data_IF_371536231537
#
_entry.id   IF_371536231537
#
_cell.length_a   1.000
_cell.length_b   1.000
_cell.length_c   1.000
_cell.angle_alpha   90.00
_cell.angle_beta   90.00
_cell.angle_gamma   90.00
#
_symmetry.space_group_name_H-M   'P 1'
#
loop_
_entity.id
_entity.type
_entity.pdbx_description
1 polymer ?
#
# COMPACT_ATOMS: atom_id res chain seq x y z
N UNK A 1 21.26 -11.35 -23.29
CA UNK A 1 20.78 -12.57 -22.05
C UNK A 1 19.24 -12.05 -22.11
N UNK A 2 18.36 -12.56 -23.09
CA UNK A 2 17.41 -12.10 -23.58
C UNK A 2 15.97 -13.15 -23.29
N UNK A 3 15.91 -12.72 -21.59
CA UNK A 3 14.82 -13.85 -21.03
C UNK A 3 13.53 -13.82 -21.20
N UNK A 4 13.27 -12.81 -22.32
CA UNK A 4 11.32 -12.51 -22.89
C UNK A 4 11.22 -13.03 -24.08
N UNK A 5 12.15 -13.44 -24.97
CA UNK A 5 11.91 -13.73 -26.59
C UNK A 5 11.11 -14.70 -26.77
N UNK A 6 10.50 -15.79 -26.15
CA UNK A 6 10.31 -16.51 -26.49
C UNK A 6 8.84 -17.94 -25.62
N UNK A 7 7.64 -17.04 -25.10
CA UNK A 7 6.63 -17.09 -24.44
C UNK A 7 5.67 -17.64 -24.89
N UNK A 8 5.32 -18.61 -24.90
CA UNK A 8 3.79 -19.04 -25.62
C UNK A 8 2.34 -18.70 -24.85
N UNK A 9 1.54 -18.35 -25.50
CA UNK A 9 0.53 -17.72 -24.50
C UNK A 9 0.00 -18.98 -23.66
N UNK A 10 0.19 -20.24 -23.97
CA UNK A 10 -0.01 -21.64 -23.25
C UNK A 10 0.46 -21.08 -22.00
N UNK A 11 1.82 -20.80 -22.02
CA UNK A 11 2.81 -20.35 -20.79
C UNK A 11 2.44 -18.93 -19.83
N UNK A 12 1.74 -18.25 -20.64
CA UNK A 12 1.07 -16.99 -19.63
C UNK A 12 0.05 -17.91 -18.79
N UNK A 13 -0.79 -18.45 -19.19
CA UNK A 13 -2.07 -19.19 -18.73
C UNK A 13 -1.75 -19.99 -17.80
N UNK A 14 -0.15 -21.04 -17.31
CA UNK A 14 -0.25 -22.00 -16.89
C UNK A 14 1.12 -21.01 -15.52
N UNK A 15 1.40 -19.43 -15.69
CA UNK A 15 1.92 -19.09 -14.60
C UNK A 15 1.86 -19.04 -13.33
N UNK A 16 2.63 -19.57 -12.53
CA UNK A 16 2.24 -19.94 -11.23
C UNK A 16 1.98 -18.53 -10.71
N UNK A 17 0.89 -18.60 -10.10
CA UNK A 17 0.22 -17.27 -9.09
C UNK A 17 1.21 -16.40 -8.28
N UNK A 18 1.72 -17.43 -7.49
CA UNK A 18 3.23 -17.27 -6.78
C UNK A 18 4.27 -16.15 -7.59
N UNK A 19 3.67 -15.20 -8.31
CA UNK A 19 4.41 -14.20 -8.29
C UNK A 19 3.22 -12.83 -8.20
N UNK A 20 1.68 -12.91 -8.49
CA UNK A 20 0.91 -12.15 -8.05
C UNK A 20 0.34 -12.08 -7.04
N UNK A 21 1.05 -12.65 -6.05
CA UNK A 21 0.75 -12.51 -4.48
C UNK A 21 0.73 -10.81 -3.81
N UNK A 22 -0.13 -10.56 -3.35
CA UNK A 22 -0.26 -8.57 -2.52
C UNK A 22 0.57 -8.72 -2.25
N UNK A 23 1.38 -7.77 -1.84
CA UNK A 23 2.70 -7.69 -1.59
C UNK A 23 2.04 -6.82 0.27
N UNK A 24 1.17 -6.32 0.41
CA UNK A 24 0.24 -7.40 1.47
C UNK A 24 -0.21 -8.21 1.84
N UNK A 25 0.03 -8.63 3.17
CA UNK A 25 -0.80 -9.92 3.77
C UNK A 25 -1.76 -8.89 4.40
N UNK A 26 -3.09 -9.48 3.66
CA UNK A 26 -4.52 -9.50 4.58
C UNK A 26 -5.07 -10.22 5.54
N UNK A 27 -4.73 -9.54 7.26
CA UNK A 27 -4.84 -10.27 8.24
C UNK A 27 -6.25 -11.24 7.80
N UNK A 28 -6.25 -12.38 8.50
CA UNK A 28 -7.75 -13.28 8.20
C UNK A 28 -8.64 -12.66 9.13
N UNK A 29 -9.79 -12.33 8.46
CA UNK A 29 -10.79 -11.29 9.37
C UNK A 29 -11.89 -12.64 9.46
N UNK A 30 -11.93 -13.20 11.08
CA UNK A 30 -13.30 -13.52 11.50
C UNK A 30 -14.55 -13.49 11.30
N UNK A 31 -14.65 -12.51 11.30
CA UNK A 31 -16.13 -11.88 11.03
C UNK A 31 -16.75 -12.22 9.80
N UNK A 32 -17.67 -13.14 9.59
CA UNK A 32 -18.28 -13.57 7.79
C UNK A 32 -18.96 -12.65 7.57
N UNK A 33 -19.37 -11.65 8.23
CA UNK A 33 -19.84 -10.51 7.39
C UNK A 33 -19.72 -8.95 7.01
N UNK A 34 -17.86 -9.27 7.43
CA UNK A 34 -17.15 -8.11 7.34
C UNK A 34 -16.91 -7.38 5.93
N UNK A 35 -17.50 -6.06 5.18
CA UNK A 35 -16.99 -5.81 3.89
C UNK A 35 -16.72 -4.11 4.63
N UNK A 36 -15.80 -3.76 3.53
CA UNK A 36 -15.26 -2.61 3.10
C UNK A 36 -16.55 -1.64 2.25
N UNK A 37 -17.21 -0.61 3.57
CA UNK A 37 -18.23 0.24 2.51
C UNK A 37 -17.68 1.08 1.24
N UNK A 38 -18.72 0.67 0.09
CA UNK A 38 -17.85 1.88 -0.80
C UNK A 38 -17.98 3.47 -0.49
N UNK A 39 -18.75 4.07 0.27
CA UNK A 39 -18.47 5.06 1.54
C UNK A 39 -16.83 5.27 1.67
N UNK A 40 -16.44 4.87 2.05
CA UNK A 40 -15.02 4.54 2.45
C UNK A 40 -14.14 4.47 1.88
N UNK A 41 -14.01 3.83 0.56
CA UNK A 41 -13.45 3.98 -0.36
C UNK A 41 -13.46 5.25 -0.74
N UNK A 42 -14.29 6.00 -1.06
CA UNK A 42 -14.65 7.12 -1.93
C UNK A 42 -13.68 8.30 -0.90
N UNK A 43 -13.84 8.05 0.94
CA UNK A 43 -13.09 9.26 1.11
C UNK A 43 -11.89 8.73 1.27
N UNK A 44 -11.06 7.10 1.01
CA UNK A 44 -9.85 7.33 0.87
C UNK A 44 -9.16 7.75 -0.25
N UNK A 45 -10.08 7.78 -1.58
CA UNK A 45 -9.74 7.70 -3.19
C UNK A 45 -9.60 9.49 -2.91
N UNK A 46 -10.48 10.43 -1.89
CA UNK A 46 -10.79 11.63 -2.40
C UNK A 46 -9.03 12.55 -2.07
N UNK A 47 -8.20 11.82 -1.30
CA UNK A 47 -6.57 12.34 -1.23
C UNK A 47 -5.91 11.37 -1.44
N UNK A 48 -6.09 10.83 -2.74
CA UNK A 48 -4.97 10.13 -2.75
C UNK A 48 -3.78 10.38 -2.84
N UNK A 49 -2.26 9.93 -2.64
CA UNK A 49 -1.23 10.41 -3.09
C UNK A 49 -0.74 9.57 -4.09
N UNK A 50 -0.06 10.58 -5.07
CA UNK A 50 0.34 10.35 -6.05
C UNK A 50 2.03 10.19 -6.65
N UNK A 51 3.25 10.08 -5.15
CA UNK A 51 4.52 9.86 -5.21
C UNK A 51 4.89 10.80 -5.83
N UNK A 52 4.43 11.93 -5.62
CA UNK A 52 5.40 13.15 -6.46
C UNK A 52 6.26 13.64 -5.53
N UNK A 53 7.18 14.54 -5.74
CA UNK A 53 8.16 15.44 -5.25
C UNK A 53 8.15 15.88 -4.40
N UNK A 54 6.62 16.68 -4.74
CA UNK A 54 6.05 18.22 -3.81
C UNK A 54 4.90 17.43 -3.09
N UNK A 55 4.66 16.39 -2.69
CA UNK A 55 3.13 15.36 -1.86
C UNK A 55 4.41 15.04 0.11
N UNK A 56 3.88 15.43 0.45
CA UNK A 56 4.59 15.11 1.98
C UNK A 56 3.55 13.70 2.25
N UNK A 57 4.37 13.08 2.30
CA UNK A 57 4.22 11.59 2.64
C UNK A 57 4.08 11.38 4.31
N UNK A 58 4.61 12.38 5.32
CA UNK A 58 3.76 11.95 6.45
C UNK A 58 2.61 12.58 6.58
N UNK A 59 2.51 13.75 6.21
CA UNK A 59 0.94 14.33 5.92
C UNK A 59 0.03 13.22 5.77
N UNK A 60 0.02 12.44 4.18
CA UNK A 60 -0.84 11.69 4.27
C UNK A 60 -1.04 10.76 4.74
N UNK A 61 -0.17 10.22 5.74
CA UNK A 61 -0.56 9.06 6.94
C UNK A 61 -0.74 9.96 8.04
N UNK A 62 -0.87 10.73 8.25
CA UNK A 62 -1.40 11.52 9.33
C UNK A 62 -2.93 11.51 8.78
N UNK A 63 -3.43 11.95 7.68
CA UNK A 63 -5.00 12.43 7.07
C UNK A 63 -5.93 11.10 6.97
N UNK A 64 -4.45 9.84 6.82
CA UNK A 64 -5.19 8.66 6.45
C UNK A 64 -5.68 7.91 7.69
N UNK A 65 -4.33 8.08 9.14
CA UNK A 65 -4.79 7.79 9.68
C UNK A 65 -6.13 8.74 11.08
N UNK A 66 -6.46 9.68 10.76
CA UNK A 66 -7.46 10.34 11.02
C UNK A 66 -9.14 9.75 10.32
N UNK A 67 -8.71 9.79 9.00
CA UNK A 67 -10.26 9.06 8.47
C UNK A 67 -10.43 7.70 9.12
N UNK A 68 -9.14 6.86 9.65
CA UNK A 68 -9.37 5.41 9.83
C UNK A 68 -9.66 5.08 11.37
N UNK A 69 -9.15 6.61 12.22
CA UNK A 69 -9.60 6.41 13.32
C UNK A 69 -11.05 6.23 13.91
N UNK A 70 -11.82 6.90 13.30
CA UNK A 70 -13.39 6.55 13.11
C UNK A 70 -14.00 5.00 12.89
N UNK A 71 -13.05 4.56 12.76
CA UNK A 71 -14.19 3.09 11.92
C UNK A 71 -13.29 2.38 12.95
N UNK A 72 -14.82 2.12 13.77
CA UNK A 72 -15.21 0.86 14.83
C UNK A 72 -15.80 -0.19 14.13
N UNK A 73 -15.00 -0.88 13.91
CA UNK A 73 -15.64 -2.90 13.35
C UNK A 73 -15.71 -3.54 14.84
N UNK A 74 -16.68 -4.12 15.78
CA UNK A 74 -16.16 -5.25 17.12
C UNK A 74 -15.27 -6.05 17.41
N UNK A 75 -15.00 -6.76 15.49
CA UNK A 75 -14.41 -7.88 15.92
C UNK A 75 -13.18 -8.16 14.52
N UNK A 76 -12.79 -6.54 14.00
CA UNK A 76 -11.57 -6.31 13.15
C UNK A 76 -10.89 -5.70 13.80
N UNK A 77 -9.63 -5.59 13.98
CA UNK A 77 -8.80 -4.82 14.31
C UNK A 77 -8.41 -3.57 13.31
N UNK A 78 -8.00 -2.11 13.93
CA UNK A 78 -7.99 -1.38 13.16
C UNK A 78 -6.80 -1.44 11.93
N UNK A 79 -5.99 -2.08 12.38
CA UNK A 79 -4.81 -1.90 11.78
C UNK A 79 -4.85 -2.99 10.32
N UNK A 80 -5.90 -4.01 10.12
CA UNK A 80 -5.83 -5.00 9.72
C UNK A 80 -6.84 -4.03 8.43
N UNK A 81 -7.87 -3.09 9.25
CA UNK A 81 -8.84 -1.99 8.39
C UNK A 81 -7.91 -1.05 7.53
N UNK A 82 -6.67 -0.65 8.13
CA UNK A 82 -5.86 0.19 7.72
C UNK A 82 -4.76 -0.31 6.23
N UNK A 83 -4.39 -1.49 6.28
CA UNK A 83 -3.52 -2.55 5.77
C UNK A 83 -4.56 -2.60 4.43
N UNK A 84 -5.97 -3.00 4.71
CA UNK A 84 -7.09 -3.15 2.74
C UNK A 84 -7.11 -1.64 2.35
N UNK A 85 -7.15 -0.61 3.38
CA UNK A 85 -8.12 0.43 2.65
C UNK A 85 -6.48 1.40 2.34
N UNK A 86 -5.40 1.37 2.80
CA UNK A 86 -4.18 2.31 2.38
C UNK A 86 -3.85 2.08 0.62
N UNK A 87 -3.70 1.06 0.04
CA UNK A 87 -3.78 0.80 -1.63
C UNK A 87 -4.68 1.46 -2.29
N UNK A 88 -6.06 1.64 -1.99
CA UNK A 88 -6.93 2.88 -2.15
C UNK A 88 -6.61 4.12 -2.15
N UNK A 89 -5.91 4.38 -1.40
CA UNK A 89 -5.25 6.03 -1.06
C UNK A 89 -3.89 5.96 -1.80
N UNK A 90 -3.57 5.46 -2.73
CA UNK A 90 -2.35 5.27 -3.57
C UNK A 90 -2.67 5.58 -5.12
N UNK A 91 -1.96 6.34 -5.89
CA UNK A 91 -2.24 6.60 -7.27
C UNK A 91 -0.87 6.55 -7.77
N UNK A 92 -0.49 6.69 -9.20
CA UNK A 92 0.61 6.46 -9.91
C UNK A 92 1.80 5.78 -9.43
N UNK A 93 2.82 6.64 -8.95
CA UNK A 93 4.06 6.45 -8.40
C UNK A 93 4.41 6.02 -7.21
N UNK A 94 3.04 5.84 -6.51
CA UNK A 94 3.05 5.63 -4.93
C UNK A 94 2.19 4.17 -5.31
N UNK A 95 1.16 3.91 -6.26
CA UNK A 95 0.10 2.57 -6.46
C UNK A 95 1.25 1.58 -7.38
N UNK A 96 2.13 1.98 -8.27
CA UNK A 96 3.25 1.57 -8.93
C UNK A 96 4.43 0.90 -7.91
N UNK A 97 4.74 1.34 -6.73
CA UNK A 97 5.60 1.40 -5.99
C UNK A 97 5.10 -0.03 -5.01
N UNK A 98 4.19 -0.09 -4.27
CA UNK A 98 3.65 -0.99 -3.56
C UNK A 98 3.15 -2.46 -4.64
N UNK A 99 2.91 -2.11 -6.07
CA UNK A 99 2.52 -3.44 -6.88
C UNK A 99 4.00 -3.90 -7.09
N UNK A 100 5.37 -3.18 -6.74
CA UNK A 100 6.80 -3.51 -6.99
C UNK A 100 7.09 -3.70 -5.56
N UNK A 101 6.66 -4.14 -4.29
CA UNK A 101 7.27 -4.35 -3.02
C UNK A 101 7.13 -5.96 -3.30
N UNK A 102 8.04 -7.17 -2.68
CA UNK A 102 8.20 -8.47 -2.55
C UNK A 102 6.89 -8.65 -2.22
N UNK A 103 5.92 -9.72 -2.69
CA UNK A 103 4.89 -10.92 -2.23
C UNK A 103 5.42 -10.58 -0.31
N UNK A 104 3.94 -10.37 0.40
CA UNK A 104 3.51 -10.62 1.51
C UNK A 104 4.96 -10.07 2.28
N UNK A 105 5.82 -8.83 1.83
CA UNK A 105 6.73 -8.36 2.24
C UNK A 105 5.91 -7.17 3.58
N UNK A 106 4.58 -7.38 4.09
CA UNK A 106 4.05 -6.13 4.24
C UNK A 106 2.88 -7.13 5.76
N UNK A 107 3.53 -7.68 6.69
CA UNK A 107 2.58 -7.72 7.91
C UNK A 107 1.68 -7.10 8.46
N UNK A 108 2.53 -6.02 8.94
CA UNK A 108 1.93 -5.28 9.79
C UNK A 108 1.59 -3.28 9.16
N UNK A 109 0.96 -2.72 9.75
CA UNK A 109 0.60 -1.38 9.48
C UNK A 109 1.90 -0.47 9.81
N UNK A 110 2.63 -0.90 10.38
CA UNK A 110 4.51 -0.31 10.71
C UNK A 110 4.94 -0.79 10.11
N UNK A 111 5.10 -1.74 9.30
CA UNK A 111 6.14 -2.31 8.04
C UNK A 111 5.90 -2.05 7.27
N UNK A 112 3.96 -0.66 6.82
CA UNK A 112 3.78 -0.10 5.63
C UNK A 112 3.89 1.39 5.67
N UNK A 113 3.89 1.44 7.02
CA UNK A 113 4.59 3.15 7.32
C UNK A 113 5.77 3.17 7.12
N UNK A 114 6.76 2.19 7.25
CA UNK A 114 8.32 2.21 7.55
C UNK A 114 8.78 2.49 5.81
N UNK A 115 8.15 0.98 5.12
CA UNK A 115 8.49 0.96 3.84
C UNK A 115 8.38 2.25 2.87
N UNK A 116 6.85 2.95 2.91
CA UNK A 116 6.50 4.07 2.67
C UNK A 116 7.21 5.07 2.28
N UNK A 117 7.35 5.19 4.14
CA UNK A 117 8.59 6.87 4.24
C UNK A 117 9.72 6.77 3.68
N UNK A 118 10.53 5.30 3.71
CA UNK A 118 11.52 5.06 3.08
C UNK A 118 11.62 5.70 1.73
N UNK A 119 10.68 5.32 0.96
CA UNK A 119 10.67 5.22 -0.46
C UNK A 119 10.69 6.66 -1.01
N UNK A 120 8.96 7.52 -0.64
CA UNK A 120 8.81 8.72 -0.74
C UNK A 120 9.36 10.02 0.20
N UNK A 121 10.09 9.64 1.10
CA UNK A 121 11.02 10.42 1.97
C UNK A 121 12.09 9.85 2.44
N UNK A 122 13.24 9.49 1.85
CA UNK A 122 14.12 8.96 2.28
C UNK A 122 15.41 9.69 2.55
N UNK A 123 16.06 9.31 4.15
CA UNK A 123 17.50 9.64 4.55
C UNK A 123 17.80 10.35 4.50
N UNK A 124 18.27 9.99 2.77
CA UNK A 124 19.16 10.87 1.92
C UNK A 124 18.76 12.08 1.45
N UNK A 125 17.82 12.47 1.76
CA UNK A 125 16.55 13.75 1.37
C UNK A 125 17.21 15.00 2.74
N UNK A 126 17.63 14.63 3.72
CA UNK A 126 17.84 15.12 4.99
C UNK A 126 19.31 15.68 5.18
N UNK A 127 19.85 15.16 4.23
CA UNK A 127 21.48 15.65 4.37
C UNK A 127 21.73 16.82 3.68
N UNK A 128 20.76 17.40 2.82
CA UNK A 128 21.04 18.53 1.92
C UNK A 128 20.56 19.45 2.53
N UNK A 129 19.53 19.26 3.67
CA UNK A 129 19.56 20.51 4.47
C UNK A 129 20.42 20.85 5.67
N UNK A 130 20.96 20.59 6.01
CA UNK A 130 22.25 20.74 7.22
C UNK A 130 23.28 20.73 6.27
N UNK A 131 23.46 21.46 5.25
CA UNK A 131 25.12 21.97 5.17
C UNK A 131 24.83 23.76 5.29
N UNK A 132 25.42 24.05 6.16
CA UNK A 132 25.32 25.75 6.38
C UNK A 132 26.07 26.17 5.61
#
# INVERSE_FOLDING_TARGET
VAWWRQRTMAQFLQAPTEGYEDAIVVPAITAGNFELKHGLLILVQNKQFFGHNKEDSHAHIRYFNKITSTLKFPNVPNTSIKLMLFPFSLEGAARIWLEKEPPQSILTWDDLISKFINQFFPPSKTTSLRAP
#
